data_IF_489313325868
#
_entry.id   IF_489313325868
#
_cell.length_a   1.000
_cell.length_b   1.000
_cell.length_c   1.000
_cell.angle_alpha   90.00
_cell.angle_beta   90.00
_cell.angle_gamma   90.00
#
_symmetry.space_group_name_H-M   'P 1'
#
loop_
_entity.id
_entity.type
_entity.pdbx_description
1 polymer ?
#
# COMPACT_ATOMS: atom_id res chain seq x y z
N UNK A 1 0.44 -15.50 -0.22
CA UNK A 1 0.91 -15.43 0.85
C UNK A 1 1.04 -16.58 1.68
N UNK A 2 1.99 -16.89 2.79
CA UNK A 2 2.28 -17.70 3.48
C UNK A 2 1.80 -17.59 5.00
N UNK A 3 0.31 -17.30 4.99
CA UNK A 3 -0.20 -17.52 6.01
C UNK A 3 0.15 -18.41 7.11
N UNK A 4 0.78 -18.91 8.20
CA UNK A 4 0.52 -19.58 9.41
C UNK A 4 0.29 -18.48 10.22
N UNK A 5 -0.81 -19.14 10.68
CA UNK A 5 -1.72 -18.62 12.26
C UNK A 5 -0.89 -18.47 13.21
N UNK A 6 0.07 -17.03 13.11
CA UNK A 6 0.93 -16.20 13.93
C UNK A 6 0.00 -15.89 14.69
N UNK A 7 0.38 -15.90 16.20
CA UNK A 7 -0.48 -15.91 17.55
C UNK A 7 -1.98 -15.80 17.07
N UNK A 8 -2.50 -17.20 16.50
CA UNK A 8 -3.69 -17.52 16.65
C UNK A 8 -4.64 -16.58 15.69
N UNK A 9 -4.00 -15.76 14.57
CA UNK A 9 -4.41 -14.68 14.00
C UNK A 9 -4.62 -13.67 14.03
N UNK A 10 -4.17 -13.01 15.48
CA UNK A 10 -4.22 -11.75 15.94
C UNK A 10 -3.49 -10.93 15.58
N UNK A 11 -2.24 -11.37 14.24
CA UNK A 11 -1.87 -10.11 13.05
C UNK A 11 -2.56 -9.98 11.96
N UNK A 12 -3.35 -10.63 11.73
CA UNK A 12 -4.72 -10.86 10.67
C UNK A 12 -5.33 -9.87 10.94
N UNK A 13 -6.13 -10.17 12.14
CA UNK A 13 -7.53 -8.97 12.63
C UNK A 13 -6.63 -7.49 12.63
N UNK A 14 -5.45 -7.38 13.10
CA UNK A 14 -4.34 -6.13 13.59
C UNK A 14 -4.68 -5.43 12.33
N UNK A 15 -4.05 -6.24 11.11
CA UNK A 15 -3.83 -5.86 9.76
C UNK A 15 -5.10 -5.21 9.01
N UNK A 16 -6.47 -6.14 9.36
CA UNK A 16 -7.52 -6.26 8.82
C UNK A 16 -8.06 -4.72 9.31
N UNK A 17 -8.43 -4.56 10.32
CA UNK A 17 -8.33 -3.51 11.00
C UNK A 17 -7.85 -2.16 10.68
N UNK A 18 -6.53 -2.13 10.68
CA UNK A 18 -5.27 -0.97 10.64
C UNK A 18 -5.90 -0.19 9.21
N UNK A 19 -5.87 -1.15 7.77
CA UNK A 19 -6.49 -1.16 6.74
C UNK A 19 -7.73 -0.76 6.38
N UNK A 20 -8.41 -1.27 7.28
CA UNK A 20 -10.16 -0.65 7.41
C UNK A 20 -9.77 1.11 7.37
N UNK A 21 -9.41 1.13 8.62
CA UNK A 21 -9.15 2.81 8.95
C UNK A 21 -8.68 3.57 8.36
N UNK A 22 -7.51 3.24 7.98
CA UNK A 22 -6.34 3.95 7.24
C UNK A 22 -6.94 4.32 5.52
N UNK A 23 -7.35 3.03 5.17
CA UNK A 23 -7.63 3.38 3.52
C UNK A 23 -9.01 4.37 2.99
N UNK A 24 -9.45 4.86 4.48
CA UNK A 24 -10.59 5.65 3.98
C UNK A 24 -10.30 7.04 4.52
N UNK A 25 -8.86 7.33 5.04
CA UNK A 25 -8.30 8.91 5.01
C UNK A 25 -7.89 9.61 4.02
N UNK A 26 -8.47 10.54 3.45
CA UNK A 26 -8.88 11.60 2.87
C UNK A 26 -7.05 11.44 2.05
N UNK A 27 -5.76 11.51 2.50
CA UNK A 27 -4.68 12.03 2.82
C UNK A 27 -3.97 10.66 1.92
N UNK A 28 -4.67 9.53 2.20
CA UNK A 28 -3.99 8.01 2.28
C UNK A 28 -4.65 7.29 0.70
N UNK A 29 -3.37 6.79 -0.24
CA UNK A 29 -4.15 5.88 -1.57
C UNK A 29 -3.51 4.36 -0.81
N UNK A 30 -4.70 3.83 -0.60
CA UNK A 30 -4.31 2.03 -0.96
C UNK A 30 -4.32 1.94 -1.79
N UNK A 31 -3.00 1.42 -2.66
CA UNK A 31 -3.14 0.59 -3.66
C UNK A 31 -1.85 -0.25 -3.94
N UNK A 32 -1.69 -1.18 -4.81
CA UNK A 32 -0.92 -2.25 -4.93
C UNK A 32 0.69 -1.53 -5.07
N UNK A 33 1.50 -2.10 -4.91
CA UNK A 33 3.09 -2.51 -5.04
C UNK A 33 3.21 -2.22 -6.11
N UNK A 34 2.78 -2.75 -7.63
CA UNK A 34 2.53 -2.55 -8.84
C UNK A 34 2.55 -1.04 -9.31
N UNK A 35 1.02 -0.83 -8.83
CA UNK A 35 1.16 0.50 -8.87
C UNK A 35 1.46 1.93 -8.81
N UNK A 36 2.11 1.20 -7.48
CA UNK A 36 2.96 2.09 -6.47
C UNK A 36 4.30 2.33 -7.45
N UNK A 37 4.90 1.49 -7.87
CA UNK A 37 6.11 1.81 -9.00
C UNK A 37 5.93 2.24 -9.91
N UNK A 38 4.76 1.31 -11.11
CA UNK A 38 4.39 2.26 -12.06
C UNK A 38 4.24 3.58 -12.06
N UNK A 39 3.54 4.06 -10.89
CA UNK A 39 3.55 5.69 -10.42
C UNK A 39 4.62 6.32 -10.28
N UNK A 40 5.64 5.83 -9.21
CA UNK A 40 7.05 6.28 -9.41
C UNK A 40 8.11 6.56 -10.57
N UNK A 41 7.50 5.56 -11.41
CA UNK A 41 8.39 5.35 -13.26
C UNK A 41 8.20 6.36 -13.90
N UNK A 42 6.93 6.57 -13.73
CA UNK A 42 5.65 8.00 -14.80
C UNK A 42 6.10 9.61 -13.91
N UNK A 43 6.57 9.37 -12.53
CA UNK A 43 6.77 10.51 -12.15
C UNK A 43 8.09 10.97 -12.45
N UNK A 44 9.10 9.94 -12.17
CA UNK A 44 10.34 10.34 -12.45
C UNK A 44 10.66 10.12 -13.86
N UNK A 45 9.96 9.89 -15.16
CA UNK A 45 10.13 10.53 -16.18
C UNK A 45 9.56 11.95 -16.38
N UNK A 46 8.58 12.40 -15.77
CA UNK A 46 8.14 13.55 -15.93
C UNK A 46 9.04 14.71 -15.55
N UNK A 47 9.84 14.30 -14.33
CA UNK A 47 10.79 14.71 -13.24
C UNK A 47 12.20 15.24 -14.74
N UNK A 48 12.33 13.82 -15.68
CA UNK A 48 12.85 14.44 -16.61
C UNK A 48 13.27 14.79 -17.78
N UNK A 49 11.83 15.07 -18.46
CA UNK A 49 11.46 16.10 -19.96
C UNK A 49 11.12 17.13 -19.48
N UNK A 50 10.69 17.62 -18.12
CA UNK A 50 11.01 19.01 -17.85
C UNK A 50 12.17 20.15 -17.51
N UNK A 51 13.15 19.39 -17.70
CA UNK A 51 14.45 20.21 -17.43
C UNK A 51 14.78 20.65 -18.34
#
# INVERSE_FOLDING_TARGET
>A
FHFALMNDGAYWNALERFAGDVCVTADVECISFRDYVSRQDAAQKQASVGG
#
